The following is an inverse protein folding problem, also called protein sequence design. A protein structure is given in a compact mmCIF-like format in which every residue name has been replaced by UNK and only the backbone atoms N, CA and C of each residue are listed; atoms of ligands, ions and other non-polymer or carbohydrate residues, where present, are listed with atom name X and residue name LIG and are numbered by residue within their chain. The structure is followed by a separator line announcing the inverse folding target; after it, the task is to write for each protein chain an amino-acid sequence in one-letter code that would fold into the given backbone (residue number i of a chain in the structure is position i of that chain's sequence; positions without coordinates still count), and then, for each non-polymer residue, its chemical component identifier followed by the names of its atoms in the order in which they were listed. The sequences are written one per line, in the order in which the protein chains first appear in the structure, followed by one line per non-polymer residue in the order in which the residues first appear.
data_IF_092718769573
#
_entry.id   IF_092718769573
#
_cell.length_a   1.000
_cell.length_b   1.000
_cell.length_c   1.000
_cell.angle_alpha   90.00
_cell.angle_beta   90.00
_cell.angle_gamma   90.00
#
_symmetry.space_group_name_H-M   'P 1'
#
loop_
_entity.id
_entity.type
_entity.pdbx_description
1 polymer ?
#
# COMPACT_ATOMS: atom_id res chain seq x y z
N UNK A 1 16.43 30.85 -60.95
CA UNK A 1 15.18 29.94 -60.50
C UNK A 1 15.89 28.66 -60.07
N UNK A 2 16.32 28.32 -58.72
CA UNK A 2 16.59 26.97 -58.38
C UNK A 2 15.25 26.10 -57.96
N UNK A 3 15.20 24.85 -58.37
CA UNK A 3 14.13 24.11 -57.74
C UNK A 3 14.65 23.68 -56.83
N UNK A 4 14.19 24.07 -55.22
CA UNK A 4 14.54 22.88 -54.71
C UNK A 4 14.02 21.66 -54.23
N UNK A 5 14.85 20.90 -55.01
CA UNK A 5 14.41 19.12 -55.43
C UNK A 5 15.27 18.52 -55.07
N UNK A 6 16.74 18.41 -54.38
CA UNK A 6 17.90 17.48 -54.29
C UNK A 6 18.03 17.45 -52.54
N UNK A 7 17.40 18.00 -51.55
CA UNK A 7 17.28 17.82 -50.23
C UNK A 7 16.68 16.64 -49.87
N UNK A 8 15.18 16.23 -50.37
CA UNK A 8 14.81 15.29 -50.26
C UNK A 8 14.93 13.71 -50.35
N UNK A 9 15.83 13.38 -51.11
CA UNK A 9 16.21 12.13 -51.98
C UNK A 9 17.75 11.60 -51.12
N UNK A 10 17.93 12.50 -50.28
CA UNK A 10 19.41 11.99 -49.72
C UNK A 10 19.00 11.81 -48.04
N UNK A 11 17.79 11.81 -47.30
CA UNK A 11 16.78 11.57 -46.56
C UNK A 11 16.51 10.46 -46.70
N UNK A 12 17.16 9.29 -46.85
CA UNK A 12 16.70 7.70 -47.64
C UNK A 12 15.43 7.37 -46.37
N UNK A 13 14.88 6.43 -46.61
CA UNK A 13 14.01 5.52 -45.87
C UNK A 13 14.22 4.85 -44.86
N UNK A 14 15.73 4.76 -44.60
CA UNK A 14 16.12 4.66 -43.26
C UNK A 14 16.60 5.47 -42.36
N UNK A 15 16.44 6.77 -42.57
CA UNK A 15 16.52 8.32 -41.71
C UNK A 15 15.01 8.12 -40.85
N UNK A 16 14.26 8.17 -42.02
CA UNK A 16 12.91 8.22 -41.84
C UNK A 16 12.28 7.12 -40.86
N UNK A 17 13.05 5.54 -40.94
CA UNK A 17 12.97 4.41 -40.09
C UNK A 17 13.38 4.48 -38.80
N UNK A 18 14.64 5.58 -38.74
CA UNK A 18 15.25 5.84 -37.83
C UNK A 18 14.08 6.87 -36.86
N UNK A 19 13.98 7.89 -37.47
CA UNK A 19 13.22 8.85 -36.72
C UNK A 19 11.90 8.24 -36.06
N UNK A 20 11.41 7.38 -36.66
CA UNK A 20 10.38 6.69 -36.10
C UNK A 20 10.32 5.70 -35.16
N UNK A 21 11.21 4.78 -34.86
CA UNK A 21 12.05 3.93 -33.71
C UNK A 21 12.56 5.27 -32.58
N UNK A 22 13.06 6.30 -32.55
CA UNK A 22 13.52 7.15 -31.87
C UNK A 22 12.23 7.69 -31.55
N UNK A 23 11.77 8.14 -31.93
CA UNK A 23 10.51 8.44 -31.29
C UNK A 23 9.12 7.72 -30.63
N UNK A 24 9.11 6.16 -30.93
CA UNK A 24 8.83 5.07 -30.63
C UNK A 24 9.20 4.96 -29.01
N UNK A 25 10.68 5.18 -28.72
CA UNK A 25 11.78 4.76 -27.68
C UNK A 25 11.33 6.12 -26.87
N UNK A 26 11.18 7.32 -27.64
CA UNK A 26 10.97 8.45 -26.62
C UNK A 26 9.54 8.37 -25.90
N UNK A 27 8.73 8.04 -26.64
CA UNK A 27 7.65 7.73 -26.28
C UNK A 27 7.17 7.04 -25.05
N UNK A 28 7.69 5.55 -25.24
CA UNK A 28 7.95 4.63 -24.11
C UNK A 28 8.39 5.52 -22.90
N UNK A 29 9.89 5.82 -23.08
CA UNK A 29 9.82 6.29 -22.12
C UNK A 29 9.01 7.70 -21.00
N UNK A 30 8.33 8.22 -21.67
CA UNK A 30 7.98 9.40 -21.65
C UNK A 30 6.30 8.59 -20.35
N UNK A 31 5.86 7.32 -20.95
CA UNK A 31 4.98 6.96 -20.18
C UNK A 31 5.26 6.40 -19.14
N UNK A 32 6.68 5.37 -19.49
CA UNK A 32 7.28 4.94 -18.16
C UNK A 32 7.27 5.90 -16.87
N UNK A 33 7.82 7.32 -17.42
CA UNK A 33 7.88 8.36 -16.23
C UNK A 33 7.02 9.03 -15.98
N UNK A 34 5.82 9.00 -16.88
CA UNK A 34 4.80 9.94 -16.38
C UNK A 34 3.71 8.57 -15.10
N UNK A 35 4.08 7.37 -15.69
CA UNK A 35 3.71 6.68 -14.70
C UNK A 35 4.50 6.21 -13.37
N UNK A 36 5.79 6.28 -13.35
CA UNK A 36 6.88 6.86 -12.22
C UNK A 36 6.47 8.07 -11.71
N UNK A 37 6.41 9.54 -12.32
CA UNK A 37 5.66 10.38 -11.45
C UNK A 37 4.87 10.59 -10.81
N UNK A 38 3.50 9.66 -11.21
CA UNK A 38 2.06 9.73 -10.89
C UNK A 38 2.43 8.65 -9.82
N UNK A 39 3.11 7.38 -9.65
CA UNK A 39 3.61 7.00 -8.33
C UNK A 39 4.16 7.60 -7.47
N UNK A 40 5.07 7.76 -7.73
CA UNK A 40 6.35 8.96 -6.88
C UNK A 40 5.22 10.21 -6.46
N UNK A 41 4.03 11.00 -6.85
CA UNK A 41 3.14 11.74 -6.41
C UNK A 41 2.55 11.23 -5.55
N UNK A 42 1.93 10.21 -5.68
CA UNK A 42 0.67 9.18 -5.13
C UNK A 42 1.70 8.80 -3.39
N UNK A 43 2.65 8.12 -3.90
CA UNK A 43 3.75 8.22 -2.77
C UNK A 43 3.99 9.35 -1.70
N UNK A 44 4.50 10.33 -2.45
CA UNK A 44 4.95 11.89 -1.57
C UNK A 44 3.89 12.38 -0.95
N UNK A 45 3.09 12.15 -1.26
CA UNK A 45 1.42 12.98 -0.55
C UNK A 45 0.85 11.83 -0.03
N UNK A 46 1.01 10.39 0.44
CA UNK A 46 0.87 10.03 1.33
C UNK A 46 1.78 9.30 2.36
N UNK A 47 3.21 9.95 2.44
CA UNK A 47 4.28 9.89 3.50
C UNK A 47 3.94 10.09 4.86
N UNK A 48 3.17 11.06 4.92
CA UNK A 48 2.78 11.69 6.29
C UNK A 48 1.48 10.55 6.50
N UNK A 49 0.47 10.34 6.03
CA UNK A 49 -0.81 9.89 6.27
C UNK A 49 -0.32 8.43 6.37
N UNK A 50 0.88 7.56 5.80
CA UNK A 50 1.45 6.52 6.04
C UNK A 50 2.19 6.51 7.12
N UNK A 51 2.72 7.07 7.86
CA UNK A 51 3.47 7.56 9.10
C UNK A 51 2.72 7.92 10.19
N UNK A 52 1.70 8.42 9.87
CA UNK A 52 0.58 9.10 11.03
C UNK A 52 -0.60 7.53 11.54
N UNK A 53 -0.66 6.78 10.81
CA UNK A 53 -1.21 5.66 10.72
C UNK A 53 -0.65 4.75 10.99
N UNK A 54 0.96 4.53 11.19
CA UNK A 54 1.82 3.76 11.66
C UNK A 54 2.15 3.92 13.11
N UNK A 55 2.18 5.45 12.94
CA UNK A 55 2.14 6.02 14.67
C UNK A 55 1.10 5.57 15.39
N UNK A 56 -0.36 5.48 14.82
CA UNK A 56 -1.81 5.63 15.53
C UNK A 56 -1.78 3.84 15.56
N UNK A 57 -1.41 3.15 15.16
CA UNK A 57 -0.89 1.45 14.91
C UNK A 57 -0.50 1.23 16.73
N UNK A 58 0.62 1.87 16.09
CA UNK A 58 1.62 1.35 17.68
C UNK A 58 1.05 2.23 18.97
N UNK A 59 0.25 3.57 19.05
CA UNK A 59 -0.16 3.82 19.78
C UNK A 59 -1.89 2.99 20.18
N UNK A 60 -2.29 2.27 19.38
CA UNK A 60 -3.28 1.76 19.67
C UNK A 60 -2.87 0.15 20.34
N UNK A 61 -1.65 -0.60 20.05
CA UNK A 61 -1.30 -1.83 20.45
C UNK A 61 -0.78 -1.08 21.98
N UNK A 62 0.07 -0.41 22.66
CA UNK A 62 0.06 -0.19 23.66
C UNK A 62 -0.77 0.15 24.41
N UNK A 63 -1.82 0.82 23.77
CA UNK A 63 -3.07 1.08 24.81
C UNK A 63 -3.90 -0.48 25.05
N UNK A 64 -3.74 -1.34 23.98
CA UNK A 64 -4.31 -2.35 24.16
C UNK A 64 -3.34 -3.31 25.19
N UNK A 65 -2.00 -3.25 25.24
CA UNK A 65 -0.82 -3.93 26.32
C UNK A 65 -1.52 -3.18 27.31
N UNK A 66 -1.59 -2.40 27.85
CA UNK A 66 -2.14 -1.83 29.21
C UNK A 66 -3.22 -2.34 29.36
N UNK A 67 -4.27 -2.30 28.63
CA UNK A 67 -5.41 -2.44 29.25
C UNK A 67 -5.57 -4.49 29.42
N UNK A 68 -4.44 -5.12 28.95
CA UNK A 68 -4.74 -6.82 29.09
C UNK A 68 -3.52 -6.49 30.47
N UNK A 69 -2.79 -5.65 31.01
CA UNK A 69 -2.30 -5.78 32.13
C UNK A 69 -2.78 -5.20 32.94
N UNK A 70 -3.74 -4.15 32.60
CA UNK A 70 -4.67 -3.43 33.95
C UNK A 70 -5.98 -4.93 34.26
N UNK A 71 -6.16 -5.67 33.56
CA UNK A 71 -6.75 -6.82 33.10
C UNK A 71 -6.92 -7.76 34.18
N UNK A 72 -5.39 -8.00 33.99
CA UNK A 72 -4.45 -9.32 34.42
C UNK A 72 -4.31 -8.51 36.00
N UNK A 73 -4.22 -7.43 36.33
CA UNK A 73 -4.07 -6.85 37.66
C UNK A 73 -5.64 -7.00 38.32
N UNK A 74 -6.06 -6.62 37.76
CA UNK A 74 -7.88 -7.02 38.40
C UNK A 74 -8.16 -8.34 38.87
N UNK A 75 -7.62 -9.30 37.81
CA UNK A 75 -8.40 -10.98 37.84
C UNK A 75 -7.39 -11.28 39.07
N UNK A 76 -5.63 -10.72 39.10
CA UNK A 76 -5.18 -11.05 39.93
C UNK A 76 -5.36 -11.10 41.18
N UNK A 77 -6.47 -10.03 41.72
CA UNK A 77 -7.12 -10.09 43.22
C UNK A 77 -8.04 -11.39 43.69
N UNK A 78 -8.29 -12.10 42.56
CA UNK A 78 -8.95 -13.20 43.16
C UNK A 78 -8.39 -15.05 42.68
N UNK A 79 -7.61 -14.65 41.47
CA UNK A 79 -6.69 -15.84 41.20
C UNK A 79 -5.06 -15.64 41.36
N UNK A 80 -5.20 -14.99 42.00
CA UNK A 80 -3.40 -14.91 42.52
C UNK A 80 -2.22 -14.09 41.47
N UNK A 81 -1.46 -13.86 41.16
CA UNK A 81 -0.70 -13.13 40.07
C UNK A 81 -0.76 -14.27 38.69
N UNK A 82 -0.30 -14.36 38.90
CA UNK A 82 -0.13 -15.72 37.59
C UNK A 82 -1.58 -16.28 37.24
N UNK A 83 -2.60 -16.30 37.83
CA UNK A 83 -3.71 -16.52 37.80
C UNK A 83 -4.33 -15.66 36.90
N UNK A 84 -4.81 -14.29 37.55
CA UNK A 84 -4.80 -13.15 37.06
C UNK A 84 -4.52 -12.85 35.27
N UNK A 85 -2.81 -12.79 35.19
CA UNK A 85 -2.65 -12.52 33.93
C UNK A 85 -2.69 -14.00 33.01
N UNK A 86 -2.98 -15.39 33.23
CA UNK A 86 -3.21 -16.11 32.59
C UNK A 86 -4.68 -16.21 32.19
N UNK A 87 -5.75 -15.75 32.96
CA UNK A 87 -6.96 -15.59 32.71
C UNK A 87 -7.01 -14.49 31.64
N UNK A 88 -6.64 -13.19 31.71
CA UNK A 88 -6.62 -12.39 31.15
C UNK A 88 -5.99 -12.53 29.43
N UNK A 89 -4.73 -12.98 29.44
CA UNK A 89 -4.68 -13.56 28.03
C UNK A 89 -5.46 -14.81 27.28
N UNK A 90 -5.90 -15.33 28.17
CA UNK A 90 -6.98 -16.26 27.63
C UNK A 90 -8.36 -15.29 26.68
N UNK A 91 -9.20 -14.06 27.60
CA UNK A 91 -9.80 -13.67 27.30
C UNK A 91 -9.39 -12.76 25.97
N UNK A 92 -7.74 -12.28 25.97
CA UNK A 92 -7.49 -11.31 24.87
C UNK A 92 -7.07 -12.31 23.51
N UNK A 93 -6.93 -13.35 23.85
CA UNK A 93 -7.27 -14.73 22.66
C UNK A 93 -8.27 -15.08 21.95
N UNK A 94 -9.32 -15.15 22.77
CA UNK A 94 -10.55 -15.20 22.32
C UNK A 94 -11.19 -14.38 21.42
N UNK A 95 -10.73 -12.45 21.70
CA UNK A 95 -11.40 -11.60 21.64
C UNK A 95 -10.71 -12.31 20.54
N UNK A 96 -9.08 -11.93 20.04
CA UNK A 96 -8.17 -11.53 18.83
C UNK A 96 -9.00 -12.72 17.84
N UNK A 97 -9.09 -14.34 17.93
CA UNK A 97 -10.12 -14.79 17.35
C UNK A 97 -11.30 -14.45 16.54
N UNK A 98 -12.09 -13.98 17.37
CA UNK A 98 -13.43 -13.26 17.22
C UNK A 98 -13.18 -12.25 15.98
N UNK A 99 -11.99 -11.23 16.12
CA UNK A 99 -11.67 -10.28 15.47
C UNK A 99 -11.15 -11.29 13.99
N UNK A 100 -10.31 -11.93 14.07
CA UNK A 100 -10.01 -12.67 12.76
C UNK A 100 -11.37 -12.82 12.21
N UNK A 101 -11.81 -13.53 12.93
CA UNK A 101 -12.91 -14.54 12.29
C UNK A 101 -14.17 -13.69 11.09
N UNK A 102 -14.69 -12.49 12.40
CA UNK A 102 -15.17 -10.93 11.14
C UNK A 102 -14.38 -10.26 10.65
N UNK A 103 -13.25 -10.29 10.02
CA UNK A 103 -12.01 -10.06 9.71
C UNK A 103 -12.27 -10.40 8.19
N UNK A 104 -12.20 -11.81 8.28
CA UNK A 104 -12.10 -13.14 7.00
C UNK A 104 -13.79 -12.89 6.72
N UNK A 105 -14.62 -12.79 7.20
CA UNK A 105 -15.65 -12.63 6.69
C UNK A 105 -16.05 -11.71 5.98
N UNK A 106 -15.43 -10.57 6.32
CA UNK A 106 -15.54 -9.15 5.70
C UNK A 106 -14.74 -9.52 4.22
N UNK A 107 -14.06 -9.78 4.77
CA UNK A 107 -13.04 -9.60 3.12
C UNK A 107 -13.42 -10.95 2.21
N UNK A 108 -13.67 -12.01 2.33
CA UNK A 108 -14.73 -12.81 1.55
C UNK A 108 -16.01 -12.23 0.81
N UNK A 109 -16.94 -11.17 1.62
CA UNK A 109 -17.87 -10.62 0.95
C UNK A 109 -17.38 -9.76 0.11
N UNK A 110 -16.10 -9.47 0.53
CA UNK A 110 -15.59 -8.00 -0.58
C UNK A 110 -15.41 -8.55 -1.50
N UNK A 111 -14.61 -9.56 -2.07
CA UNK A 111 -13.83 -10.00 -3.19
C UNK A 111 -15.15 -11.12 -3.71
N UNK A 112 -16.15 -11.28 -3.40
CA UNK A 112 -17.42 -11.32 -4.29
C UNK A 112 -18.21 -10.17 -4.95
N UNK A 113 -17.90 -8.65 -4.81
CA UNK A 113 -18.88 -7.80 -4.89
C UNK A 113 -18.22 -7.70 -6.66
N UNK A 114 -19.63 -7.48 -7.23
CA UNK A 114 -19.31 -7.23 -8.53
C UNK A 114 -18.53 -5.70 -8.70
N UNK A 115 -17.56 -5.61 -9.43
CA UNK A 115 -16.82 -4.11 -9.90
C UNK A 115 -17.96 -3.36 -10.79
N UNK A 116 -18.67 -2.85 -9.50
CA UNK A 116 -19.21 -1.14 -10.47
C UNK A 116 -17.84 -0.45 -11.01
#
# INVERSE_FOLDING_TARGET
MLAPSDDLDQAGLGTLLGRLVDDGKRYARAEVNLQLATVKARVNRSKLAVGLLGGAVLLVLAAVIVLVQALGELLAWWLAPPGGYAAAAVITLVLAYILVRVALGSLATAAKAPLE
#
